data_IF_314710579761
#
_entry.id   IF_314710579761
#
_cell.length_a   1.000
_cell.length_b   1.000
_cell.length_c   1.000
_cell.angle_alpha   90.00
_cell.angle_beta   90.00
_cell.angle_gamma   90.00
#
_symmetry.space_group_name_H-M   'P 1'
#
loop_
_entity.id
_entity.type
_entity.pdbx_description
1 polymer ?
#
# COMPACT_ATOMS: atom_id res chain seq x y z
N UNK A 1 7.33 -9.62 -4.54
CA UNK A 1 6.79 -7.87 -5.07
C UNK A 1 5.43 -7.82 -3.88
N UNK A 2 5.01 -6.50 -3.42
CA UNK A 2 4.53 -6.12 -2.80
C UNK A 2 3.66 -4.73 -3.20
N UNK A 3 2.40 -4.90 -3.61
CA UNK A 3 1.68 -3.86 -3.95
C UNK A 3 0.93 -3.27 -2.82
N UNK A 4 1.08 -1.75 -3.02
CA UNK A 4 -0.02 -0.39 -1.86
C UNK A 4 -0.38 0.14 -2.97
N UNK A 5 -1.73 0.60 -2.40
CA UNK A 5 -2.75 1.87 -2.94
C UNK A 5 -2.50 2.85 -1.91
N UNK A 6 -1.93 4.05 -2.61
CA UNK A 6 -2.38 5.43 -1.77
C UNK A 6 -2.76 6.47 -2.50
N UNK A 7 -3.98 7.38 -1.39
CA UNK A 7 -4.33 8.30 -2.39
C UNK A 7 -3.71 9.34 -3.16
N UNK A 8 -2.63 9.53 -2.38
CA UNK A 8 -1.59 10.59 -3.68
C UNK A 8 -0.43 9.85 -3.23
N UNK A 9 0.69 10.82 -3.33
CA UNK A 9 2.24 10.41 -3.35
C UNK A 9 2.46 10.89 -2.06
N UNK A 10 2.23 11.78 -1.20
CA UNK A 10 2.60 12.40 0.18
C UNK A 10 1.96 11.22 0.96
N UNK A 11 1.16 10.40 0.96
CA UNK A 11 0.53 9.44 1.90
C UNK A 11 1.40 7.84 1.67
N UNK A 12 2.00 7.83 0.07
CA UNK A 12 2.55 6.84 -0.24
C UNK A 12 4.23 6.94 0.69
N UNK A 13 4.81 8.41 0.32
CA UNK A 13 6.18 8.51 0.83
C UNK A 13 6.10 7.98 2.56
N UNK A 14 5.42 8.65 3.08
CA UNK A 14 5.41 8.37 4.84
C UNK A 14 5.12 7.26 5.34
N UNK A 15 4.04 6.33 4.16
CA UNK A 15 4.14 4.65 4.41
C UNK A 15 5.28 3.75 4.06
N UNK A 16 6.19 4.94 2.96
CA UNK A 16 7.39 4.06 3.00
C UNK A 16 8.40 4.71 3.80
N UNK A 17 8.66 5.44 4.09
CA UNK A 17 9.42 6.28 5.16
C UNK A 17 9.29 5.63 6.43
N UNK A 18 8.29 6.10 7.27
CA UNK A 18 8.07 5.33 8.71
C UNK A 18 7.46 4.16 8.75
N UNK A 19 6.83 3.43 7.72
CA UNK A 19 6.64 2.07 8.03
C UNK A 19 7.11 1.28 7.29
N UNK A 20 7.63 1.31 6.23
CA UNK A 20 8.04 -0.01 5.30
C UNK A 20 9.68 -0.18 5.59
N UNK A 21 10.38 1.17 5.20
CA UNK A 21 11.76 1.38 6.03
C UNK A 21 12.21 1.13 7.35
N UNK A 22 11.13 1.08 8.25
CA UNK A 22 11.65 1.09 9.12
C UNK A 22 11.04 -0.40 9.85
N UNK A 23 11.34 -1.13 9.08
CA UNK A 23 10.53 -2.59 9.55
C UNK A 23 11.57 -3.39 9.38
N UNK A 24 11.91 -3.86 10.57
CA UNK A 24 12.54 -5.52 10.50
C UNK A 24 12.80 -6.56 9.30
N UNK A 25 14.53 -6.41 8.77
CA UNK A 25 14.54 -7.51 7.44
C UNK A 25 14.15 -6.35 6.30
N UNK A 26 14.03 -5.05 6.15
CA UNK A 26 13.75 -4.58 5.19
C UNK A 26 15.74 -3.64 4.90
N UNK A 27 16.57 -4.09 4.53
CA UNK A 27 18.07 -3.66 4.02
C UNK A 27 17.51 -2.36 2.71
N UNK A 28 16.80 -2.58 1.69
CA UNK A 28 16.39 -1.59 0.37
C UNK A 28 15.06 -1.90 -0.23
N UNK A 29 14.71 -0.94 -0.32
CA UNK A 29 13.47 -0.77 -0.84
C UNK A 29 13.66 0.11 -2.52
N UNK A 30 12.97 -1.15 -3.24
CA UNK A 30 13.30 -0.34 -5.00
C UNK A 30 11.52 -0.25 -5.32
N UNK A 31 10.87 0.68 -5.62
CA UNK A 31 9.57 0.72 -5.82
C UNK A 31 9.31 1.54 -7.44
N UNK A 32 8.04 0.94 -7.82
CA UNK A 32 7.92 1.14 -9.38
C UNK A 32 6.49 1.75 -8.92
N UNK A 33 6.35 2.88 -9.49
CA UNK A 33 5.52 3.92 -9.18
C UNK A 33 4.32 3.49 -10.53
N UNK A 34 3.07 3.22 -10.25
CA UNK A 34 2.32 3.60 -11.26
C UNK A 34 0.87 4.26 -10.72
N UNK A 35 0.69 5.73 -11.69
CA UNK A 35 -0.62 6.39 -11.20
C UNK A 35 -1.38 5.86 -12.35
N UNK A 36 -2.47 6.05 -12.07
CA UNK A 36 -3.89 5.26 -12.52
C UNK A 36 -4.87 6.26 -11.90
N UNK A 37 -5.93 6.53 -13.00
CA UNK A 37 -6.95 6.52 -12.84
C UNK A 37 -7.99 5.74 -11.93
N UNK A 38 -8.46 5.73 -11.12
CA UNK A 38 -9.65 5.14 -10.09
C UNK A 38 -10.70 4.46 -10.40
N UNK A 39 -10.75 2.88 -10.44
CA UNK A 39 -12.02 2.09 -11.13
C UNK A 39 -12.55 2.11 -9.93
N UNK A 40 -14.04 2.09 -9.65
CA UNK A 40 -14.79 2.12 -8.53
C UNK A 40 -14.65 0.57 -7.46
N UNK A 41 -13.53 0.01 -8.48
CA UNK A 41 -13.09 -1.63 -7.77
C UNK A 41 -11.76 -1.09 -6.84
N UNK A 42 -11.76 -1.69 -5.44
CA UNK A 42 -10.43 -1.78 -4.92
C UNK A 42 -9.28 -1.99 -5.70
N UNK A 43 -8.02 -1.58 -6.01
CA UNK A 43 -6.97 -2.09 -6.33
C UNK A 43 -6.23 -2.92 -5.89
N UNK A 44 -6.48 -2.75 -4.15
CA UNK A 44 -5.76 -4.00 -3.60
C UNK A 44 -6.56 -5.05 -3.27
N UNK A 45 -6.37 -6.15 -3.55
CA UNK A 45 -7.19 -7.41 -2.60
C UNK A 45 -7.33 -7.54 -1.82
N UNK A 46 -8.30 -6.17 -1.02
CA UNK A 46 -8.03 -6.55 0.99
C UNK A 46 -8.85 -7.54 0.61
N UNK A 47 -8.52 -9.04 1.89
CA UNK A 47 -8.96 -9.94 1.97
C UNK A 47 -10.68 -9.33 1.97
N UNK A 48 -11.88 -10.06 1.80
CA UNK A 48 -13.25 -9.69 1.56
C UNK A 48 -13.10 -10.19 3.25
N UNK A 49 -13.94 -8.71 3.80
CA UNK A 49 -13.51 -8.43 5.58
C UNK A 49 -13.85 -9.87 6.30
N UNK A 50 -13.17 -10.34 6.98
CA UNK A 50 -13.74 -11.17 8.13
C UNK A 50 -15.01 -10.84 8.70
N UNK A 51 -15.75 -12.09 8.49
CA UNK A 51 -17.25 -11.96 8.65
C UNK A 51 -17.33 -11.84 10.41
N UNK A 52 -16.66 -10.40 11.10
CA UNK A 52 -17.21 -10.76 12.64
C UNK A 52 -17.37 -8.90 12.66
N UNK A 53 -18.80 -8.52 12.66
CA UNK A 53 -18.93 -8.10 13.41
C UNK A 53 -20.38 -7.72 13.29
N UNK A 54 -21.59 -8.03 14.11
CA UNK A 54 -23.23 -7.79 13.87
C UNK A 54 -24.03 -7.79 13.37
#
# INVERSE_FOLDING_TARGET
ILKIVARDLAEFQRFLTTELTAAENVEHVKTSLTIRCSKHLPGVPLPAASEKAA
#
